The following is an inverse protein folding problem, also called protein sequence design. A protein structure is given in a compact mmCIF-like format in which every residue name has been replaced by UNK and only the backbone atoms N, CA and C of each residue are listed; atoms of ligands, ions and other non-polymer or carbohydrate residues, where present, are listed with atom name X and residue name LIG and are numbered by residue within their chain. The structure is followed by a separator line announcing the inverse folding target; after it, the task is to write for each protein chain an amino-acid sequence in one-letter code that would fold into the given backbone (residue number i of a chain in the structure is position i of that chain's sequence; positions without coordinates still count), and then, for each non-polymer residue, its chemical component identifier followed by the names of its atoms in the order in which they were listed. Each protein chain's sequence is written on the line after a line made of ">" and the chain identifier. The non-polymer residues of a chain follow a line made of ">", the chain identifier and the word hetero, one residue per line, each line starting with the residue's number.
data_IF_228501918539
#
_entry.id   IF_228501918539
#
_cell.length_a   1.000
_cell.length_b   1.000
_cell.length_c   1.000
_cell.angle_alpha   90.00
_cell.angle_beta   90.00
_cell.angle_gamma   90.00
#
_symmetry.space_group_name_H-M   'P 1'
#
loop_
_entity.id
_entity.type
_entity.pdbx_description
1 polymer ?
#
# COMPACT_ATOMS: atom_id res chain seq x y z
N UNK A 1 -7.07 13.02 17.00
CA UNK A 1 -5.84 12.70 16.73
C UNK A 1 -5.11 12.97 15.37
N UNK A 2 -4.64 13.42 14.76
CA UNK A 2 -3.93 14.04 13.93
C UNK A 2 -3.48 12.62 13.33
N UNK A 3 -3.92 13.00 11.73
CA UNK A 3 -3.98 12.13 10.94
C UNK A 3 -2.16 11.54 10.92
N UNK A 4 -1.81 9.86 10.72
CA UNK A 4 -0.59 10.17 10.43
C UNK A 4 0.37 10.37 9.06
N UNK A 5 1.03 10.95 9.27
CA UNK A 5 1.73 11.85 8.05
C UNK A 5 2.33 10.51 7.88
N UNK A 6 1.37 10.64 6.29
CA UNK A 6 1.91 9.06 5.08
C UNK A 6 2.80 10.15 4.41
N UNK A 7 4.03 9.69 3.76
CA UNK A 7 4.49 10.22 2.77
C UNK A 7 4.29 8.91 1.31
N UNK A 8 3.57 8.59 0.27
CA UNK A 8 3.82 7.77 -0.32
C UNK A 8 5.12 8.15 -1.90
N UNK A 9 5.78 7.04 -1.83
CA UNK A 9 6.79 7.99 -2.93
C UNK A 9 6.94 6.84 -3.89
N UNK A 10 6.15 5.81 -4.42
CA UNK A 10 6.22 4.70 -5.47
C UNK A 10 4.81 4.33 -5.39
N UNK A 11 4.15 4.18 -6.33
CA UNK A 11 3.00 3.04 -7.14
C UNK A 11 3.40 2.61 -7.78
N UNK A 12 3.42 1.28 -8.07
CA UNK A 12 3.80 0.71 -9.40
C UNK A 12 2.49 -0.70 -9.50
N UNK A 13 2.54 -0.59 -10.26
CA UNK A 13 1.44 -1.99 -10.82
C UNK A 13 2.47 -2.85 -11.39
N UNK A 14 2.29 -4.05 -10.71
CA UNK A 14 3.09 -5.22 -11.28
C UNK A 14 1.92 -6.19 -11.56
N UNK A 15 2.24 -6.81 -13.15
CA UNK A 15 1.50 -7.93 -13.46
C UNK A 15 2.39 -9.17 -13.53
N UNK A 16 1.61 -10.17 -12.47
CA UNK A 16 1.98 -11.47 -12.84
C UNK A 16 0.55 -12.73 -13.82
N UNK A 17 1.78 -13.39 -14.34
CA UNK A 17 0.63 -14.28 -15.16
C UNK A 17 0.67 -15.73 -14.48
N UNK A 18 0.03 -16.01 -13.89
CA UNK A 18 0.07 -17.52 -13.45
C UNK A 18 0.11 -18.58 -14.54
N UNK A 19 0.01 -20.00 -14.22
CA UNK A 19 0.74 -20.83 -15.35
C UNK A 19 -0.77 -21.22 -16.11
N UNK A 20 -1.95 -20.71 -15.71
CA UNK A 20 -3.47 -20.72 -16.40
C UNK A 20 -2.79 -19.82 -17.64
N UNK A 21 -2.01 -18.28 -17.43
CA UNK A 21 -2.07 -17.84 -18.24
C UNK A 21 -3.31 -16.59 -17.68
N UNK A 22 -3.89 -16.70 -16.80
CA UNK A 22 -4.54 -15.69 -15.64
C UNK A 22 -3.28 -14.37 -14.98
N UNK A 23 -3.96 -13.24 -15.78
CA UNK A 23 -3.03 -12.06 -15.26
C UNK A 23 -3.84 -11.98 -14.26
N UNK A 24 -3.09 -12.03 -13.27
CA UNK A 24 -3.24 -11.24 -11.84
C UNK A 24 -2.39 -10.16 -11.06
N UNK A 25 -3.44 -8.77 -11.24
CA UNK A 25 -2.50 -7.68 -11.79
C UNK A 25 -2.77 -6.95 -9.66
N UNK A 26 -1.39 -6.26 -9.39
CA UNK A 26 -1.08 -5.49 -8.17
C UNK A 26 -0.93 -4.30 -8.26
N UNK A 27 -1.44 -3.42 -7.42
CA UNK A 27 -0.84 -2.43 -7.34
C UNK A 27 0.17 -2.36 -5.86
N UNK A 28 1.46 -2.30 -6.31
CA UNK A 28 2.21 -1.89 -4.95
C UNK A 28 2.54 -0.12 -4.44
N UNK A 29 2.07 0.04 -3.83
CA UNK A 29 2.92 0.94 -2.55
C UNK A 29 3.58 1.50 -1.56
N UNK A 30 4.76 2.05 -2.12
CA UNK A 30 5.90 2.28 -0.97
C UNK A 30 5.50 3.84 -0.58
N UNK A 31 5.85 3.27 0.40
CA UNK A 31 5.83 5.18 1.50
C UNK A 31 6.51 5.18 2.80
N UNK A 32 6.54 5.75 3.18
CA UNK A 32 6.59 6.59 4.91
C UNK A 32 5.82 6.65 5.87
N UNK A 33 5.96 5.76 7.24
CA UNK A 33 5.32 6.80 8.11
C UNK A 33 6.04 7.74 8.90
N UNK A 34 5.78 8.80 8.81
CA UNK A 34 6.80 10.08 9.80
C UNK A 34 8.15 9.98 9.43
N UNK A 35 8.84 9.42 10.63
CA UNK A 35 10.23 8.86 9.80
C UNK A 35 10.70 7.48 10.15
N UNK A 36 9.70 6.62 9.65
CA UNK A 36 9.61 5.46 10.02
C UNK A 36 9.39 4.94 8.38
N UNK A 37 10.14 3.52 7.99
CA UNK A 37 10.20 3.18 6.42
C UNK A 37 11.61 2.85 6.01
N UNK A 38 11.64 2.84 4.14
CA UNK A 38 10.31 2.83 3.67
C UNK A 38 9.76 1.32 4.02
N UNK A 39 8.54 1.38 3.65
CA UNK A 39 7.26 0.22 4.01
C UNK A 39 6.99 0.15 2.13
N UNK A 40 6.32 -1.22 2.24
CA UNK A 40 5.36 -1.53 1.08
C UNK A 40 4.64 -2.36 0.93
N UNK A 41 3.51 -2.09 0.68
CA UNK A 41 2.10 -2.43 0.71
C UNK A 41 1.32 -3.10 -0.81
N UNK A 42 0.67 -4.39 -0.78
CA UNK A 42 0.61 -4.49 -2.34
C UNK A 42 -1.30 -4.60 -1.98
N UNK A 43 -1.95 -4.24 -3.32
CA UNK A 43 -3.34 -4.13 -3.44
C UNK A 43 -3.47 -5.05 -4.57
N UNK A 44 -4.05 -5.54 -4.66
CA UNK A 44 -5.27 -6.09 -5.88
C UNK A 44 -5.68 -5.14 -6.49
N UNK A 45 -5.53 -5.06 -8.10
CA UNK A 45 -5.62 -4.00 -9.00
C UNK A 45 -6.98 -3.72 -8.84
N UNK A 46 -8.00 -4.33 -8.71
CA UNK A 46 -9.42 -4.41 -9.52
C UNK A 46 -9.91 -3.72 -8.04
N UNK A 47 -9.12 -4.12 -6.66
CA UNK A 47 -10.09 -3.37 -5.58
C UNK A 47 -9.10 -1.96 -4.77
N UNK A 48 -7.99 -1.59 -6.16
CA UNK A 48 -7.60 -0.80 -5.71
C UNK A 48 -8.13 0.67 -6.12
N UNK A 49 -8.68 1.30 -4.63
CA UNK A 49 -9.32 2.82 -4.84
C UNK A 49 -8.30 3.75 -3.64
N UNK A 50 -8.98 4.85 -3.84
CA UNK A 50 -7.80 5.77 -2.80
C UNK A 50 -8.05 5.79 -1.50
N UNK A 51 -9.53 5.73 -1.29
CA UNK A 51 -10.35 5.13 0.00
C UNK A 51 -9.42 3.68 0.65
N UNK A 52 -9.30 2.88 -0.25
CA UNK A 52 -8.61 1.68 0.21
C UNK A 52 -7.55 1.73 0.62
N UNK A 53 -6.79 2.08 -0.10
CA UNK A 53 -5.20 2.85 0.32
C UNK A 53 -5.29 3.48 1.38
N UNK A 54 -5.89 4.71 1.74
CA UNK A 54 -5.89 5.61 2.79
C UNK A 54 -5.92 4.59 3.97
N UNK A 55 -7.47 3.92 3.68
CA UNK A 55 -7.68 2.88 5.17
C UNK A 55 -6.24 2.50 5.60
N UNK A 56 -6.17 1.13 4.80
CA UNK A 56 -4.95 0.84 4.60
C UNK A 56 -3.66 0.96 5.31
N UNK A 57 -3.36 2.60 4.24
CA UNK A 57 -1.83 2.85 5.24
C UNK A 57 -2.33 3.57 6.22
N UNK A 58 -3.17 4.16 6.95
CA UNK A 58 -3.57 4.39 7.72
C UNK A 58 -3.49 3.79 8.84
N UNK A 59 -4.13 2.41 9.06
CA UNK A 59 -4.14 1.53 10.21
C UNK A 59 -2.97 1.43 10.28
N UNK A 60 -2.17 0.79 8.99
CA UNK A 60 -0.65 0.48 9.59
C UNK A 60 0.40 1.45 10.19
N UNK A 61 -0.06 2.99 10.00
CA UNK A 61 0.81 4.03 10.52
C UNK A 61 0.10 4.35 11.81
N UNK A 62 -0.90 3.67 12.40
CA UNK A 62 -1.56 3.47 14.32
C UNK A 62 -0.73 2.40 14.88
N UNK A 63 -0.40 1.22 13.87
CA UNK A 63 0.27 -0.10 14.46
C UNK A 63 1.68 0.73 14.31
N UNK A 64 2.20 0.90 14.05
CA UNK A 64 4.08 1.43 13.86
C UNK A 64 4.18 2.52 14.71
N UNK A 65 3.13 3.60 15.19
CA UNK A 65 3.29 4.37 16.49
C UNK A 65 2.87 3.50 17.80
N UNK A 66 2.15 2.40 17.91
CA UNK A 66 1.85 1.54 19.41
C UNK A 66 3.44 0.57 19.48
N UNK A 67 4.35 0.43 18.74
CA UNK A 67 5.42 -0.14 18.65
C UNK A 67 6.54 0.64 19.18
#
# INVERSE_FOLDING_TARGET
>A
MPEPDIQITSIVEDNRYDRDGQRTSFIRVTFFVGKHGPFTERFEKDAYTALVRDEKLNAFAREVRTE
#
